data_IF_000127740457
#
_entry.id   IF_000127740457
#
_cell.length_a   1.000
_cell.length_b   1.000
_cell.length_c   1.000
_cell.angle_alpha   90.00
_cell.angle_beta   90.00
_cell.angle_gamma   90.00
#
_symmetry.space_group_name_H-M   'P 1'
#
loop_
_entity.id
_entity.type
_entity.pdbx_description
1 polymer ?
#
# COMPACT_ATOMS: atom_id res chain seq x y z
N UNK A 1 -19.91 23.85 81.77
CA UNK A 1 -19.34 22.84 82.27
C UNK A 1 -20.14 23.18 80.55
N UNK A 2 -19.10 22.60 79.43
CA UNK A 2 -19.29 23.03 78.12
C UNK A 2 -18.81 22.22 77.22
N UNK A 3 -19.49 20.79 76.71
CA UNK A 3 -19.63 19.49 76.15
C UNK A 3 -19.17 20.43 74.57
N UNK A 4 -18.30 20.81 73.98
CA UNK A 4 -17.02 20.08 72.84
C UNK A 4 -17.58 19.15 71.75
N UNK A 5 -18.74 19.19 70.60
CA UNK A 5 -19.03 18.15 69.49
C UNK A 5 -18.07 18.37 68.52
N UNK A 6 -16.84 17.30 68.11
CA UNK A 6 -16.34 17.65 66.84
C UNK A 6 -17.26 16.99 65.51
N UNK A 7 -17.59 17.60 64.64
CA UNK A 7 -18.13 17.19 63.46
C UNK A 7 -17.18 16.62 62.67
N UNK A 8 -16.75 15.69 61.91
CA UNK A 8 -15.70 15.47 61.46
C UNK A 8 -16.39 15.51 59.63
N UNK A 9 -16.09 16.42 58.75
CA UNK A 9 -16.39 16.53 57.31
C UNK A 9 -15.49 15.21 56.61
N UNK A 10 -16.56 14.00 56.28
CA UNK A 10 -15.80 13.53 55.11
C UNK A 10 -15.67 14.27 54.01
N UNK A 11 -14.93 14.59 53.13
CA UNK A 11 -14.81 14.77 51.83
C UNK A 11 -14.95 13.80 50.87
N UNK A 12 -15.87 13.66 50.16
CA UNK A 12 -15.79 12.78 49.63
C UNK A 12 -15.90 12.82 48.01
N UNK A 13 -14.34 12.44 47.92
CA UNK A 13 -13.52 13.23 46.19
C UNK A 13 -14.21 12.33 44.87
N UNK A 14 -15.22 12.64 44.42
CA UNK A 14 -15.57 12.00 43.55
C UNK A 14 -14.88 12.29 42.37
N UNK A 15 -13.97 11.63 41.72
CA UNK A 15 -13.40 11.13 41.10
C UNK A 15 -13.97 11.47 39.32
N UNK A 16 -13.37 11.95 38.88
CA UNK A 16 -13.97 12.43 37.24
C UNK A 16 -13.29 11.68 36.34
N UNK A 17 -13.57 10.71 36.27
CA UNK A 17 -12.46 10.02 35.09
C UNK A 17 -12.89 11.11 33.40
N UNK A 18 -12.58 11.80 33.11
CA UNK A 18 -12.44 12.19 31.79
C UNK A 18 -11.94 11.46 30.88
N UNK A 19 -12.87 10.05 30.37
CA UNK A 19 -12.31 9.52 29.49
C UNK A 19 -12.18 10.42 27.95
N UNK A 20 -10.87 11.22 27.77
CA UNK A 20 -10.53 11.84 26.40
C UNK A 20 -10.96 10.26 25.72
N UNK A 21 -12.35 10.57 24.90
CA UNK A 21 -12.63 10.24 23.44
C UNK A 21 -11.81 10.44 22.59
N UNK A 22 -10.74 10.27 22.50
CA UNK A 22 -9.83 10.91 20.80
C UNK A 22 -10.81 10.70 19.63
N UNK A 23 -11.49 11.41 18.84
CA UNK A 23 -11.86 11.24 18.01
C UNK A 23 -11.12 11.43 16.98
N UNK A 24 -11.29 10.01 16.00
CA UNK A 24 -10.73 10.04 15.13
C UNK A 24 -10.38 11.34 14.08
N UNK A 25 -9.82 11.76 13.12
CA UNK A 25 -9.99 13.14 12.54
C UNK A 25 -10.77 12.56 11.58
N UNK A 26 -11.25 13.55 11.20
CA UNK A 26 -12.14 13.73 10.06
C UNK A 26 -11.45 12.95 8.72
N UNK A 27 -11.81 12.25 7.49
CA UNK A 27 -11.52 12.37 6.23
C UNK A 27 -10.78 12.88 5.86
N UNK A 28 -9.60 13.53 5.18
CA UNK A 28 -9.52 14.37 4.66
C UNK A 28 -9.07 13.93 3.09
N UNK A 29 -9.93 15.01 2.21
CA UNK A 29 -10.00 14.93 0.99
C UNK A 29 -9.18 15.39 -0.14
N UNK A 30 -8.29 14.54 -0.90
CA UNK A 30 -6.72 15.03 -1.18
C UNK A 30 -6.88 15.75 -2.73
N UNK A 31 -7.76 14.75 -3.75
CA UNK A 31 -8.14 14.65 -5.07
C UNK A 31 -9.69 15.52 -4.76
N UNK A 32 -10.51 15.94 -6.07
CA UNK A 32 -11.61 16.56 -6.63
C UNK A 32 -12.05 15.92 -7.97
N UNK A 33 -11.03 15.41 -8.55
CA UNK A 33 -11.45 15.10 -10.45
C UNK A 33 -12.35 14.50 -10.41
N UNK A 34 -12.13 13.31 -9.39
CA UNK A 34 -13.15 12.13 -10.12
C UNK A 34 -12.78 11.00 -10.36
N UNK A 35 -11.56 11.31 -11.09
CA UNK A 35 -11.09 10.13 -12.11
C UNK A 35 -10.99 9.28 -11.43
N UNK A 36 -10.95 7.82 -12.51
CA UNK A 36 -10.63 6.34 -11.36
C UNK A 36 -9.02 6.83 -11.39
N UNK A 37 -8.80 6.78 -9.73
CA UNK A 37 -6.95 6.32 -9.85
C UNK A 37 -6.69 4.70 -8.60
N UNK A 38 -5.48 4.29 -8.64
CA UNK A 38 -5.21 3.28 -8.24
C UNK A 38 -3.60 3.95 -7.57
N UNK A 39 -3.11 3.05 -6.92
CA UNK A 39 -1.55 2.44 -6.68
C UNK A 39 -1.14 3.94 -5.77
N UNK A 40 -1.47 4.59 -5.07
CA UNK A 40 -1.44 5.60 -4.37
C UNK A 40 0.62 5.18 -3.96
N UNK A 41 1.48 6.21 -3.54
CA UNK A 41 2.87 5.99 -2.84
C UNK A 41 3.39 7.17 -2.80
N UNK A 42 4.23 7.78 -1.88
CA UNK A 42 4.84 9.09 -1.26
C UNK A 42 5.85 8.86 -2.14
N UNK A 43 6.57 9.67 -3.08
CA UNK A 43 7.67 9.97 -3.67
C UNK A 43 8.56 10.50 -2.63
N UNK A 44 8.33 11.00 -1.56
CA UNK A 44 9.00 11.74 -1.12
C UNK A 44 9.37 11.41 0.42
N UNK A 45 10.36 10.88 1.42
CA UNK A 45 9.84 10.17 2.31
C UNK A 45 9.52 11.48 3.55
N UNK A 46 9.59 12.53 3.11
CA UNK A 46 8.72 13.72 4.25
C UNK A 46 7.18 13.25 3.80
N UNK A 47 6.74 12.50 3.17
CA UNK A 47 5.71 12.79 2.70
C UNK A 47 4.54 14.30 1.48
N UNK A 48 5.98 15.46 1.07
CA UNK A 48 5.69 16.43 0.69
C UNK A 48 5.08 15.89 -0.65
N UNK A 49 5.32 14.79 -1.32
CA UNK A 49 5.09 14.48 -2.71
C UNK A 49 4.27 12.76 -2.80
N UNK A 50 3.10 13.04 -3.51
CA UNK A 50 2.70 11.68 -3.83
C UNK A 50 2.40 11.19 -4.91
N UNK A 51 3.08 10.32 -5.39
CA UNK A 51 2.72 9.58 -7.27
C UNK A 51 1.21 8.52 -7.06
N UNK A 52 0.68 8.85 -7.78
CA UNK A 52 -0.24 7.56 -7.83
C UNK A 52 -0.85 7.26 -9.67
N UNK A 53 -1.45 6.54 -9.75
CA UNK A 53 -1.87 6.12 -11.11
C UNK A 53 -3.75 6.45 -11.45
N UNK A 54 -3.22 6.92 -12.68
CA UNK A 54 -4.95 7.38 -13.31
C UNK A 54 -5.35 7.37 -14.60
N UNK A 55 -6.46 6.68 -14.11
CA UNK A 55 -7.22 6.54 -16.14
C UNK A 55 -7.46 8.25 -16.78
N UNK A 56 -6.88 8.64 -17.43
CA UNK A 56 -6.27 9.79 -17.87
C UNK A 56 -7.30 9.90 -19.48
N UNK A 57 -7.22 8.98 -20.08
CA UNK A 57 -8.12 8.97 -21.09
C UNK A 57 -8.47 7.48 -21.06
N UNK A 58 -9.10 7.07 -22.02
CA UNK A 58 -10.51 5.84 -21.94
C UNK A 58 -9.61 4.62 -22.08
N UNK A 59 -8.71 4.84 -22.45
CA UNK A 59 -6.88 3.78 -22.83
C UNK A 59 -5.89 4.13 -22.00
N UNK A 60 -5.73 4.98 -21.74
CA UNK A 60 -4.70 5.41 -20.98
C UNK A 60 -4.29 5.54 -19.46
N UNK A 61 -3.75 4.52 -18.77
CA UNK A 61 -3.06 4.82 -17.53
C UNK A 61 -1.59 5.79 -17.20
N UNK A 62 -1.97 6.96 -16.59
CA UNK A 62 -0.68 7.91 -16.22
C UNK A 62 -0.52 7.89 -14.94
N UNK A 63 1.04 8.42 -14.83
CA UNK A 63 1.69 8.46 -13.20
C UNK A 63 1.65 9.85 -13.14
N UNK A 64 0.63 10.15 -12.24
CA UNK A 64 0.36 11.77 -11.94
C UNK A 64 1.13 12.12 -10.10
N UNK A 65 1.79 13.17 -10.06
CA UNK A 65 2.25 13.58 -8.64
C UNK A 65 1.13 14.59 -8.34
N UNK A 66 1.15 14.40 -7.02
CA UNK A 66 0.33 15.75 -6.11
C UNK A 66 1.04 16.10 -4.97
N UNK A 67 0.76 17.25 -4.75
CA UNK A 67 1.68 17.47 -3.93
C UNK A 67 0.64 18.25 -2.78
N UNK A 68 0.19 17.78 -1.64
CA UNK A 68 -0.31 17.68 -0.78
C UNK A 68 -0.83 18.97 -0.26
N UNK A 69 0.09 19.67 -0.05
CA UNK A 69 0.21 20.91 0.82
C UNK A 69 -0.23 22.25 -0.38
N UNK A 70 -0.15 21.96 -1.28
CA UNK A 70 -0.78 23.23 -3.02
C UNK A 70 -2.22 22.36 -3.36
N UNK A 71 -2.58 20.81 -3.14
CA UNK A 71 -3.76 20.43 -3.74
C UNK A 71 -3.34 20.16 -5.57
N UNK A 72 -2.06 20.77 -5.93
CA UNK A 72 -1.17 20.64 -7.38
C UNK A 72 -0.75 19.19 -7.55
N UNK A 73 -1.84 18.91 -8.86
CA UNK A 73 -1.65 17.61 -9.65
C UNK A 73 -0.87 17.69 -10.73
N UNK A 74 -0.15 16.91 -11.45
CA UNK A 74 0.58 17.50 -12.75
C UNK A 74 1.33 16.09 -12.95
N UNK A 75 1.39 15.53 -14.11
CA UNK A 75 1.95 14.37 -14.64
C UNK A 75 3.21 14.03 -14.37
N UNK A 76 3.72 12.85 -14.18
CA UNK A 76 5.22 12.83 -14.03
C UNK A 76 5.86 13.00 -15.25
N UNK A 77 5.49 12.02 -16.12
CA UNK A 77 6.15 12.50 -17.38
C UNK A 77 5.05 12.60 -18.81
N UNK A 78 5.34 13.96 -18.56
CA UNK A 78 3.79 14.59 -19.48
C UNK A 78 3.99 14.73 -21.12
N UNK A 79 5.09 13.94 -21.62
CA UNK A 79 5.56 13.75 -22.82
C UNK A 79 5.12 11.99 -23.48
N UNK A 80 4.81 11.68 -22.03
CA UNK A 80 4.77 9.62 -22.73
C UNK A 80 3.59 9.64 -23.06
N UNK A 81 3.50 8.98 -24.38
CA UNK A 81 2.55 8.38 -24.70
C UNK A 81 1.79 6.72 -24.69
N UNK A 82 2.69 6.18 -24.05
CA UNK A 82 2.45 4.97 -23.36
C UNK A 82 1.96 5.28 -21.86
N UNK A 83 1.00 3.73 -21.74
CA UNK A 83 0.36 3.78 -20.27
C UNK A 83 2.19 3.74 -18.82
N UNK A 84 1.15 4.29 -18.09
CA UNK A 84 2.64 3.39 -16.83
C UNK A 84 1.90 3.74 -15.62
N UNK A 85 1.46 2.82 -14.80
CA UNK A 85 1.48 2.69 -13.50
C UNK A 85 1.93 1.48 -12.23
N UNK A 86 1.22 1.29 -11.48
CA UNK A 86 1.86 0.66 -10.10
C UNK A 86 2.92 1.23 -10.03
N UNK A 87 3.14 2.74 -9.28
CA UNK A 87 4.39 3.22 -9.50
C UNK A 87 4.96 2.43 -7.62
N UNK A 88 6.48 2.12 -7.64
CA UNK A 88 6.90 1.92 -6.12
C UNK A 88 8.12 3.04 -5.95
N UNK A 89 8.14 3.30 -5.04
CA UNK A 89 9.13 4.13 -4.48
C UNK A 89 10.10 3.63 -3.59
N UNK A 90 11.49 3.48 -3.77
CA UNK A 90 12.26 3.44 -2.34
C UNK A 90 12.11 4.23 -1.76
N UNK A 91 12.75 3.38 -0.26
CA UNK A 91 12.37 4.53 1.33
C UNK A 91 12.90 5.42 1.37
N UNK A 92 13.83 5.94 0.51
CA UNK A 92 15.19 7.23 0.14
C UNK A 92 14.67 8.41 -0.55
N UNK A 93 13.61 7.71 -1.80
CA UNK A 93 13.01 8.70 -2.54
C UNK A 93 14.01 8.46 -3.66
N UNK A 94 14.95 7.50 -4.00
CA UNK A 94 16.16 7.64 -4.98
C UNK A 94 15.55 6.96 -6.04
N UNK A 95 15.00 5.77 -5.97
CA UNK A 95 14.56 4.98 -7.14
C UNK A 95 13.32 4.71 -7.18
N UNK A 96 12.18 5.02 -8.33
CA UNK A 96 11.28 4.68 -8.93
C UNK A 96 11.11 3.40 -9.60
N UNK A 97 10.46 2.52 -9.20
CA UNK A 97 9.95 1.58 -10.35
C UNK A 97 8.51 1.64 -10.66
N UNK A 98 8.13 1.09 -11.89
CA UNK A 98 6.46 1.19 -12.25
C UNK A 98 6.66 0.51 -13.85
N UNK A 99 5.21 0.30 -13.72
CA UNK A 99 4.68 -0.74 -15.12
C UNK A 99 4.36 0.23 -16.00
N UNK A 100 5.05 -0.27 -17.16
CA UNK A 100 5.07 0.40 -18.67
C UNK A 100 4.47 0.02 -19.70
N UNK A 101 3.31 -0.30 -20.75
CA UNK A 101 2.50 -1.06 -21.87
C UNK A 101 3.72 -0.47 -22.87
N UNK A 102 4.29 -1.57 -22.98
CA UNK A 102 5.06 -1.68 -24.26
C UNK A 102 4.38 -2.34 -25.62
N UNK A 103 2.91 -2.14 -25.84
CA UNK A 103 2.18 -1.97 -26.59
C UNK A 103 1.46 -4.04 -26.74
N UNK A 104 0.42 -3.57 -27.61
CA UNK A 104 -0.51 -5.83 -27.21
C UNK A 104 0.06 -6.03 -26.28
N UNK A 105 -0.55 -5.58 -25.25
CA UNK A 105 -0.59 -5.93 -23.46
C UNK A 105 0.81 -6.29 -22.80
N UNK A 106 1.60 -5.91 -23.65
CA UNK A 106 3.17 -6.30 -23.37
C UNK A 106 3.41 -5.46 -21.77
N UNK A 107 3.82 -6.18 -21.12
CA UNK A 107 3.88 -4.67 -19.72
C UNK A 107 5.17 -5.21 -19.28
N UNK A 108 5.96 -4.05 -19.12
CA UNK A 108 8.16 -3.99 -18.72
C UNK A 108 7.51 -3.34 -17.06
N UNK A 109 8.59 -3.96 -16.41
CA UNK A 109 8.98 -3.25 -15.05
C UNK A 109 10.31 -2.20 -15.58
N UNK A 110 9.85 -1.15 -15.34
CA UNK A 110 10.75 0.10 -15.71
C UNK A 110 11.31 0.34 -14.27
N UNK A 111 12.63 0.51 -14.22
CA UNK A 111 13.53 1.17 -13.14
C UNK A 111 14.46 2.12 -13.72
N UNK A 112 14.12 3.27 -12.52
CA UNK A 112 14.53 4.81 -12.61
C UNK A 112 15.25 5.34 -11.17
N UNK A 113 16.89 5.33 -11.53
CA UNK A 113 17.42 6.19 -10.53
C UNK A 113 17.05 8.03 -10.76
N UNK A 114 16.34 8.50 -10.09
CA UNK A 114 15.93 9.57 -10.10
C UNK A 114 17.11 10.89 -9.68
N UNK A 115 18.10 10.53 -8.93
CA UNK A 115 19.29 11.21 -8.51
C UNK A 115 20.14 11.34 -10.03
N UNK A 116 20.52 10.17 -10.38
CA UNK A 116 21.44 10.16 -11.79
C UNK A 116 20.19 9.83 -12.99
N UNK A 117 19.21 10.39 -13.35
CA UNK A 117 18.28 10.11 -14.04
C UNK A 117 18.63 8.81 -15.31
N UNK A 118 19.49 7.58 -15.03
CA UNK A 118 19.42 6.71 -15.19
C UNK A 118 18.46 5.71 -15.26
N UNK A 119 18.16 4.75 -16.21
CA UNK A 119 16.78 3.60 -16.51
C UNK A 119 17.34 2.52 -16.49
N UNK A 120 16.50 1.53 -15.80
CA UNK A 120 17.14 -0.09 -16.12
C UNK A 120 15.38 -0.52 -16.69
N UNK A 121 14.95 -1.63 -17.86
CA UNK A 121 14.03 -2.17 -17.84
C UNK A 121 14.71 -3.60 -17.90
N UNK A 122 12.99 -4.14 -17.30
CA UNK A 122 12.98 -5.68 -17.24
C UNK A 122 11.51 -6.00 -18.32
N UNK A 123 12.12 -6.20 -19.84
CA UNK A 123 11.56 -6.69 -20.82
C UNK A 123 10.58 -7.54 -20.80
N UNK A 124 8.71 -7.46 -21.21
CA UNK A 124 8.13 -8.50 -21.03
C UNK A 124 8.55 -9.81 -21.77
N UNK A 125 8.17 -10.90 -21.25
CA UNK A 125 8.03 -11.71 -22.00
C UNK A 125 7.60 -12.51 -22.75
N UNK A 126 7.47 -13.14 -23.34
CA UNK A 126 6.59 -13.44 -24.52
C UNK A 126 5.17 -13.66 -24.06
N UNK A 127 4.16 -13.11 -25.31
CA UNK A 127 2.69 -13.33 -24.72
C UNK A 127 1.73 -12.40 -24.18
N UNK A 128 0.49 -12.68 -23.90
CA UNK A 128 0.22 -11.70 -23.00
C UNK A 128 0.26 -11.24 -21.78
N UNK A 129 1.60 -11.37 -21.20
CA UNK A 129 1.80 -11.70 -20.04
C UNK A 129 2.62 -9.94 -19.96
N UNK A 130 2.37 -9.44 -18.48
CA UNK A 130 3.94 -8.83 -17.94
C UNK A 130 4.00 -8.84 -16.49
N UNK A 131 4.69 -8.10 -16.28
CA UNK A 131 5.23 -7.53 -15.10
C UNK A 131 4.06 -6.67 -13.92
N UNK A 132 3.79 -6.78 -13.17
CA UNK A 132 2.80 -6.49 -11.77
C UNK A 132 3.57 -5.82 -10.90
N UNK A 133 3.07 -5.18 -9.79
CA UNK A 133 2.86 -4.73 -8.30
C UNK A 133 4.83 -4.50 -8.08
N UNK A 134 5.06 -3.61 -8.55
CA UNK A 134 6.38 -3.42 -8.07
C UNK A 134 6.85 -3.38 -6.32
N UNK A 135 7.80 -3.90 -6.10
CA UNK A 135 8.06 -3.12 -4.63
C UNK A 135 9.80 -3.45 -4.57
N UNK A 136 10.33 -2.19 -3.68
CA UNK A 136 11.70 -1.89 -4.22
C UNK A 136 11.93 -2.67 -2.51
N UNK A 137 13.40 -3.12 -2.45
CA UNK A 137 13.90 -3.47 -1.13
C UNK A 137 14.40 -1.90 -0.30
N UNK A 138 14.35 -1.86 0.92
CA UNK A 138 14.98 -1.07 1.81
C UNK A 138 15.67 -0.62 1.92
N UNK A 139 16.98 -1.77 1.29
CA UNK A 139 18.46 -1.39 0.92
C UNK A 139 18.71 -0.44 -0.14
N UNK A 140 17.69 -0.57 -1.30
CA UNK A 140 18.20 -0.19 -2.80
C UNK A 140 18.87 -1.33 -3.25
N UNK A 141 19.12 -2.67 -3.04
CA UNK A 141 19.77 -3.45 -3.67
C UNK A 141 19.11 -4.24 -4.96
N UNK A 142 17.36 -4.62 -4.71
CA UNK A 142 16.48 -5.31 -5.45
C UNK A 142 15.01 -4.55 -5.47
N UNK A 143 14.51 -4.99 -6.07
CA UNK A 143 12.84 -4.69 -6.84
C UNK A 143 12.10 -6.32 -7.25
N UNK A 144 11.18 -6.36 -6.15
CA UNK A 144 10.55 -7.57 -6.26
C UNK A 144 9.40 -7.31 -7.08
N UNK A 145 8.80 -8.20 -7.68
CA UNK A 145 7.39 -7.83 -9.21
C UNK A 145 6.62 -9.26 -9.35
N UNK A 146 5.28 -9.49 -9.25
CA UNK A 146 5.00 -10.59 -10.07
C UNK A 146 4.81 -10.68 -11.73
N UNK A 147 5.23 -11.64 -12.01
CA UNK A 147 4.83 -11.96 -13.42
C UNK A 147 4.17 -13.70 -13.83
N UNK A 148 3.52 -13.91 -14.68
CA UNK A 148 2.55 -15.20 -14.97
C UNK A 148 3.83 -15.81 -15.86
N UNK A 149 3.77 -16.89 -15.15
CA UNK A 149 4.60 -17.71 -15.63
C UNK A 149 3.99 -19.06 -15.54
N UNK A 150 4.06 -20.22 -17.17
CA UNK A 150 3.33 -21.48 -16.83
C UNK A 150 2.08 -21.97 -16.66
N UNK A 151 1.12 -20.68 -16.32
CA UNK A 151 -0.07 -20.30 -16.05
C UNK A 151 -0.10 -19.82 -15.06
N UNK A 152 0.54 -19.72 -13.84
CA UNK A 152 0.16 -19.37 -12.98
C UNK A 152 1.10 -17.76 -12.56
N UNK A 153 0.86 -17.36 -11.75
CA UNK A 153 1.46 -15.93 -10.99
C UNK A 153 2.56 -16.12 -10.16
N UNK A 154 3.68 -16.21 -10.09
CA UNK A 154 4.73 -16.24 -9.55
C UNK A 154 5.64 -15.04 -8.76
N UNK A 155 5.87 -14.33 -7.48
CA UNK A 155 6.71 -13.33 -7.44
C UNK A 155 8.19 -13.43 -8.00
N UNK A 156 8.62 -12.55 -8.56
CA UNK A 156 10.13 -12.80 -8.81
C UNK A 156 11.18 -11.34 -8.05
N UNK A 157 12.37 -11.49 -7.97
CA UNK A 157 13.40 -10.60 -7.51
C UNK A 157 14.45 -9.98 -8.94
N UNK A 158 14.14 -9.11 -8.57
CA UNK A 158 16.17 -8.63 -10.21
C UNK A 158 16.50 -7.50 -8.64
N UNK A 159 17.64 -6.95 -9.70
CA UNK A 159 18.22 -5.98 -8.74
C UNK A 159 17.75 -4.83 -9.42
N UNK A 160 18.30 -4.02 -8.98
CA UNK A 160 17.49 -2.54 -9.72
C UNK A 160 18.72 -2.05 -10.71
N UNK A 161 19.30 -2.64 -11.46
CA UNK A 161 20.00 -2.41 -12.86
C UNK A 161 19.00 -3.12 -13.49
N UNK A 162 18.27 -3.98 -13.10
CA UNK A 162 17.05 -4.90 -14.10
C UNK A 162 18.15 -6.60 -14.60
N UNK A 163 18.96 -6.57 -13.86
CA UNK A 163 19.94 -7.96 -14.31
C UNK A 163 19.07 -9.22 -12.82
N UNK A 164 19.71 -10.31 -13.52
CA UNK A 164 19.54 -11.54 -12.67
C UNK A 164 18.09 -11.84 -12.23
N UNK A 165 17.27 -11.71 -13.14
CA UNK A 165 15.48 -12.26 -12.75
C UNK A 165 15.88 -13.43 -11.88
N UNK A 166 15.31 -13.62 -10.77
CA UNK A 166 14.71 -15.20 -9.99
C UNK A 166 13.60 -15.32 -9.41
N UNK A 167 13.01 -16.03 -9.94
CA UNK A 167 11.37 -16.74 -9.44
C UNK A 167 12.08 -16.85 -7.81
N UNK A 168 11.61 -15.99 -6.93
CA UNK A 168 11.16 -15.96 -5.45
C UNK A 168 10.48 -16.64 -4.46
N UNK A 169 9.05 -16.61 -5.48
CA UNK A 169 8.01 -17.83 -4.35
C UNK A 169 7.48 -18.51 -5.67
N UNK A 170 6.95 -19.54 -5.33
CA UNK A 170 6.20 -20.50 -6.26
C UNK A 170 5.33 -21.06 -5.84
N UNK A 171 4.66 -20.95 -6.20
CA UNK A 171 2.85 -22.25 -5.57
C UNK A 171 2.35 -22.27 -6.64
N UNK A 172 1.26 -23.21 -6.25
CA UNK A 172 -0.03 -23.51 -7.35
C UNK A 172 -0.68 -22.55 -7.45
N UNK A 173 -0.84 -21.13 -6.97
CA UNK A 173 -2.25 -20.16 -6.88
C UNK A 173 -1.45 -19.03 -7.98
N UNK A 174 -2.10 -17.79 -7.73
CA UNK A 174 -1.58 -16.12 -8.32
C UNK A 174 -0.79 -15.72 -6.99
N UNK A 175 0.15 -15.15 -7.02
CA UNK A 175 0.83 -14.44 -5.89
C UNK A 175 1.25 -12.50 -6.78
N UNK A 176 0.49 -12.36 -5.81
CA UNK A 176 0.50 -10.75 -6.32
C UNK A 176 0.82 -9.74 -5.30
N UNK A 177 1.29 -8.38 -5.22
CA UNK A 177 1.01 -7.62 -3.92
C UNK A 177 2.23 -7.30 -3.05
N UNK A 178 3.68 -7.83 -3.52
CA UNK A 178 4.80 -7.61 -2.43
C UNK A 178 5.15 -6.32 -1.94
N UNK A 179 5.48 -6.39 -0.41
CA UNK A 179 5.48 -5.54 0.12
C UNK A 179 6.50 -5.76 1.12
N UNK A 180 7.92 -5.21 1.06
CA UNK A 180 8.95 -5.72 2.16
C UNK A 180 8.45 -5.02 3.74
N UNK A 181 9.01 -5.78 4.34
CA UNK A 181 9.46 -5.04 5.64
C UNK A 181 10.32 -3.79 5.96
N UNK A 182 10.17 -2.91 6.77
CA UNK A 182 10.77 -1.63 7.01
C UNK A 182 12.36 -2.17 7.38
N UNK A 183 12.84 -3.37 8.01
CA UNK A 183 14.07 -3.78 7.97
C UNK A 183 14.51 -5.17 6.91
N UNK A 184 13.64 -4.80 5.50
CA UNK A 184 14.03 -5.72 4.41
C UNK A 184 14.23 -7.47 5.04
N UNK A 185 13.94 -7.71 5.68
CA UNK A 185 14.12 -9.38 6.14
C UNK A 185 12.97 -10.58 5.71
N UNK A 186 11.49 -9.42 5.89
CA UNK A 186 9.76 -10.20 4.97
C UNK A 186 9.63 -9.49 4.48
N UNK A 187 8.70 -10.37 3.60
CA UNK A 187 7.96 -10.07 2.26
C UNK A 187 6.54 -10.03 3.34
N UNK A 188 5.30 -9.76 2.75
CA UNK A 188 4.28 -9.68 2.93
C UNK A 188 3.28 -9.50 1.16
N UNK A 189 2.88 -10.68 0.73
CA UNK A 189 2.28 -10.22 0.04
C UNK A 189 0.61 -10.96 -0.23
N UNK A 190 -0.19 -11.22 -1.33
CA UNK A 190 -1.24 -11.76 -1.53
C UNK A 190 -1.17 -13.03 -2.19
N UNK A 191 -2.12 -14.10 -1.78
CA UNK A 191 -1.66 -14.93 -2.56
C UNK A 191 -2.94 -16.28 -2.30
N UNK A 192 -3.86 -16.47 -3.62
CA UNK A 192 -4.57 -17.97 -4.24
C UNK A 192 -4.40 -19.69 -3.90
N UNK A 193 -3.37 -19.89 -2.88
CA UNK A 193 -2.61 -20.85 -2.77
C UNK A 193 -3.63 -21.60 -1.94
N UNK A 194 -4.24 -21.41 -1.15
CA UNK A 194 -4.85 -21.85 -0.70
C UNK A 194 -6.82 -21.62 -0.65
N UNK A 195 -6.87 -21.48 -2.21
CA UNK A 195 -8.33 -20.92 -2.67
C UNK A 195 -8.25 -19.62 -3.13
N UNK A 196 -9.46 -18.53 -1.88
CA UNK A 196 -9.60 -17.08 -1.99
C UNK A 196 -7.99 -16.42 -2.08
N UNK A 197 -7.77 -15.25 -2.17
CA UNK A 197 -6.63 -14.29 -1.78
C UNK A 197 -6.59 -14.18 -0.50
N UNK A 198 -5.72 -14.94 0.35
CA UNK A 198 -5.28 -14.42 1.78
C UNK A 198 -3.53 -13.93 1.65
N UNK A 199 -3.63 -12.98 2.69
CA UNK A 199 -2.42 -12.43 2.75
C UNK A 199 -1.39 -13.68 3.60
N UNK A 200 0.24 -13.87 2.77
CA UNK A 200 1.36 -14.34 3.32
C UNK A 200 2.43 -13.79 3.26
N UNK A 201 3.38 -14.37 5.14
CA UNK A 201 4.52 -13.72 5.27
C UNK A 201 5.82 -14.58 4.80
N UNK A 202 6.66 -14.41 4.01
CA UNK A 202 7.92 -14.99 4.15
C UNK A 202 9.32 -14.19 4.34
N UNK A 203 10.35 -14.80 4.75
CA UNK A 203 11.70 -14.37 4.42
C UNK A 203 11.73 -13.52 3.21
N UNK A 204 12.72 -13.06 2.96
CA UNK A 204 12.77 -11.86 1.98
C UNK A 204 13.20 -12.67 1.13
N UNK A 205 13.98 -13.90 0.69
CA UNK A 205 14.59 -14.62 0.00
C UNK A 205 13.54 -16.18 -0.38
N UNK A 206 12.16 -15.29 -0.10
CA UNK A 206 11.12 -16.45 -0.53
C UNK A 206 10.63 -17.41 0.72
N UNK A 207 11.82 -18.22 1.52
CA UNK A 207 11.33 -18.72 2.31
C UNK A 207 10.32 -19.41 3.69
N UNK A 208 10.38 -19.91 4.04
CA UNK A 208 9.53 -19.81 5.36
C UNK A 208 7.72 -19.38 5.03
N UNK A 209 7.57 -19.38 3.95
CA UNK A 209 5.90 -19.04 3.84
C UNK A 209 5.15 -19.59 4.65
N UNK A 210 4.37 -18.26 5.41
CA UNK A 210 3.36 -18.93 6.35
C UNK A 210 1.66 -17.53 5.83
N UNK A 211 0.60 -18.68 5.82
CA UNK A 211 -0.43 -17.59 6.18
C UNK A 211 -0.73 -16.97 6.83
N UNK A 212 -1.12 -15.28 6.88
CA UNK A 212 -1.18 -14.37 7.52
C UNK A 212 -3.00 -14.34 8.19
N UNK A 213 -3.53 -14.07 6.87
CA UNK A 213 -4.81 -14.29 6.92
C UNK A 213 -5.57 -15.37 6.18
N UNK A 214 -7.05 -15.55 7.54
CA UNK A 214 -7.88 -16.73 7.33
C UNK A 214 -9.50 -16.22 6.83
N UNK A 215 -10.03 -15.62 5.21
CA UNK A 215 -11.18 -15.06 5.40
C UNK A 215 -11.77 -15.71 4.12
N UNK A 216 -13.09 -15.84 3.85
CA UNK A 216 -13.70 -16.87 3.11
C UNK A 216 -13.89 -15.48 2.10
N UNK A 217 -12.82 -14.63 1.99
CA UNK A 217 -13.40 -13.58 0.96
C UNK A 217 -11.73 -12.68 0.90
N UNK A 218 -11.82 -11.91 -0.05
CA UNK A 218 -10.68 -11.50 -0.54
C UNK A 218 -9.65 -10.20 0.45
N UNK A 219 -8.44 -11.19 0.82
CA UNK A 219 -7.47 -10.21 1.63
C UNK A 219 -6.56 -9.15 0.25
N UNK A 220 -6.19 -8.31 -0.14
CA UNK A 220 -5.59 -7.89 -1.03
C UNK A 220 -4.58 -6.43 -0.82
N UNK A 221 -3.57 -6.61 -1.54
CA UNK A 221 -2.79 -5.17 -1.51
C UNK A 221 -2.30 -4.92 -0.21
N UNK A 222 -1.43 -5.68 0.28
CA UNK A 222 -0.71 -5.14 1.70
C UNK A 222 0.16 -4.61 1.72
N UNK A 223 0.78 -4.06 3.15
CA UNK A 223 1.61 -2.71 2.72
C UNK A 223 2.27 -2.69 4.01
N UNK A 224 3.28 -2.62 4.23
CA UNK A 224 4.04 -2.85 5.32
C UNK A 224 3.93 -1.82 6.30
N UNK A 225 3.36 -1.38 7.92
CA UNK A 225 3.76 0.33 8.27
C UNK A 225 5.29 0.36 8.58
N UNK A 226 5.71 1.91 7.64
CA UNK A 226 7.21 2.05 8.02
C UNK A 226 7.76 1.88 9.29
N UNK A 227 7.27 1.85 10.63
CA UNK A 227 7.32 1.48 12.02
C UNK A 227 7.48 -0.13 11.90
N UNK A 228 7.20 -1.13 11.21
CA UNK A 228 7.25 -2.58 10.81
C UNK A 228 6.42 -3.19 11.37
N UNK A 229 5.47 -2.35 12.42
CA UNK A 229 4.51 -2.87 14.01
C UNK A 229 2.45 -3.46 12.97
N UNK A 230 2.68 -2.89 12.02
CA UNK A 230 1.61 -3.29 11.24
C UNK A 230 1.37 -3.41 9.40
N UNK A 231 0.32 -3.88 9.21
CA UNK A 231 0.33 -4.40 7.53
C UNK A 231 -1.22 -3.79 7.46
N UNK A 232 -1.35 -2.70 6.73
CA UNK A 232 -2.89 -2.33 6.23
C UNK A 232 -2.81 -3.18 4.99
N UNK A 233 -3.90 -3.32 4.78
CA UNK A 233 -4.76 -4.68 3.44
C UNK A 233 -6.17 -3.87 3.18
N UNK A 234 -6.10 -4.22 1.81
CA UNK A 234 -7.93 -3.78 1.48
C UNK A 234 -8.29 -5.85 1.73
N UNK A 235 -10.02 -5.58 2.05
CA UNK A 235 -10.45 -6.36 2.14
C UNK A 235 -11.65 -6.58 2.08
N UNK A 236 -12.63 -7.15 1.94
CA UNK A 236 -14.14 -7.59 1.17
C UNK A 236 -15.14 -8.36 2.42
N UNK A 237 -14.39 -8.67 3.51
CA UNK A 237 -14.92 -9.63 4.47
C UNK A 237 -16.13 -9.14 5.08
N UNK A 238 -16.23 -7.94 5.08
CA UNK A 238 -17.45 -7.39 6.12
C UNK A 238 -18.70 -6.87 4.45
N UNK A 239 -18.23 -7.48 3.46
CA UNK A 239 -19.46 -6.59 2.15
C UNK A 239 -18.81 -5.81 1.12
N UNK A 240 -18.24 -4.91 0.97
CA UNK A 240 -17.38 -3.88 0.10
C UNK A 240 -15.95 -4.18 0.54
N UNK A 241 -15.24 -3.31 -0.03
CA UNK A 241 -13.68 -3.57 -0.07
C UNK A 241 -13.55 -2.11 1.12
N UNK A 242 -12.73 -2.36 1.95
CA UNK A 242 -12.38 -1.59 3.03
C UNK A 242 -10.86 -2.14 3.19
N UNK A 243 -10.17 -0.78 4.37
CA UNK A 243 -8.97 -1.14 4.54
C UNK A 243 -8.86 -1.34 5.96
N UNK A 244 -8.59 -2.28 6.36
CA UNK A 244 -8.06 -3.16 7.57
C UNK A 244 -6.34 -3.15 7.79
N UNK A 245 -6.02 -3.45 9.33
CA UNK A 245 -4.71 -3.40 9.39
C UNK A 245 -4.68 -4.72 10.28
N UNK A 246 -3.40 -5.09 10.74
CA UNK A 246 -3.03 -6.29 11.21
C UNK A 246 -1.69 -6.54 11.62
N UNK A 247 -1.28 -6.83 12.94
CA UNK A 247 0.20 -6.96 13.39
C UNK A 247 0.79 -8.34 12.39
N UNK A 248 2.29 -7.94 12.09
CA UNK A 248 2.81 -9.30 11.10
C UNK A 248 2.82 -10.49 12.15
N UNK A 249 2.39 -10.97 13.22
CA UNK A 249 2.10 -12.11 13.58
C UNK A 249 0.86 -12.91 13.49
N UNK A 250 -0.50 -11.87 13.42
CA UNK A 250 -1.30 -11.85 12.89
C UNK A 250 -2.32 -11.49 13.87
N UNK A 251 -2.04 -11.28 14.95
CA UNK A 251 -2.88 -10.46 16.13
C UNK A 251 -3.70 -8.89 15.57
N UNK A 252 -4.05 -8.26 16.40
CA UNK A 252 -4.53 -7.12 16.23
C UNK A 252 -5.40 -6.92 15.00
N UNK A 253 -6.35 -7.59 14.17
CA UNK A 253 -6.85 -7.58 13.31
C UNK A 253 -7.97 -6.33 13.24
N UNK A 254 -8.21 -4.87 12.71
CA UNK A 254 -8.80 -4.23 12.48
C UNK A 254 -9.57 -3.57 11.34
N UNK A 255 -10.64 -3.50 11.20
CA UNK A 255 -11.21 -2.57 10.53
C UNK A 255 -10.67 -1.32 10.22
N UNK A 256 -10.34 -0.14 9.30
CA UNK A 256 -9.83 1.12 9.58
C UNK A 256 -11.04 2.08 9.01
N UNK A 257 -11.28 1.96 7.59
CA UNK A 257 -12.79 2.54 6.74
C UNK A 257 -14.07 1.79 7.10
N UNK A 258 -14.77 2.70 7.19
CA UNK A 258 -16.11 2.30 7.00
C UNK A 258 -17.02 3.64 6.34
N UNK A 259 -16.51 2.76 4.79
CA UNK A 259 -17.45 3.49 3.93
C UNK A 259 -18.94 2.79 3.97
N UNK A 260 -19.82 3.43 2.99
CA UNK A 260 -21.08 2.49 2.13
C UNK A 260 -20.07 1.97 0.59
N UNK A 261 -19.31 3.00 -0.01
CA UNK A 261 -19.04 3.03 -0.89
C UNK A 261 -17.22 1.91 -0.60
N UNK A 262 -16.42 1.92 -1.67
CA UNK A 262 -15.05 1.27 -1.63
C UNK A 262 -14.27 2.11 -1.70
N UNK A 263 -13.29 1.88 -0.80
CA UNK A 263 -12.09 1.71 -0.04
C UNK A 263 -11.14 0.86 -0.15
N UNK A 264 -9.96 1.49 -1.15
CA UNK A 264 -8.98 0.48 -1.44
C UNK A 264 -7.69 1.03 -1.77
N UNK A 265 -6.19 0.51 -2.11
CA UNK A 265 -5.07 0.90 -2.36
C UNK A 265 -4.67 1.90 -1.42
N UNK A 266 -4.29 1.31 -0.19
CA UNK A 266 -4.05 1.88 1.16
C UNK A 266 -2.07 2.00 1.08
N UNK A 267 -1.66 3.13 1.82
CA UNK A 267 -0.34 3.76 1.28
C UNK A 267 -0.02 4.60 2.78
N UNK A 268 0.83 4.11 3.48
CA UNK A 268 1.05 4.65 4.93
C UNK A 268 2.17 5.67 4.58
N UNK A 269 1.58 6.75 5.08
CA UNK A 269 2.03 8.07 5.82
C UNK A 269 3.31 7.66 6.41
N UNK A 270 4.54 8.05 6.32
CA UNK A 270 5.98 8.41 7.16
C UNK A 270 5.88 7.91 8.55
N UNK A 271 4.79 8.89 8.71
CA UNK A 271 4.47 8.66 10.43
C UNK A 271 3.48 7.38 11.07
N UNK A 272 3.38 6.28 10.37
CA UNK A 272 2.60 5.40 10.42
C UNK A 272 1.24 5.76 11.67
N UNK A 273 1.18 6.48 11.46
CA UNK A 273 -0.40 6.93 12.03
C UNK A 273 -1.45 7.86 10.65
N UNK A 274 -1.37 7.58 9.34
CA UNK A 274 -2.55 8.07 8.59
C UNK A 274 -2.07 7.24 7.59
N UNK A 275 -2.60 6.90 6.53
CA UNK A 275 -3.06 6.06 5.17
C UNK A 275 -3.49 7.25 4.47
N UNK A 276 -3.05 7.36 2.66
CA UNK A 276 -3.77 7.43 1.88
C UNK A 276 -4.24 6.68 1.35
N UNK A 277 -5.70 6.59 0.82
CA UNK A 277 -6.41 5.88 0.10
C UNK A 277 -6.91 5.90 -1.07
N UNK A 278 -7.76 5.03 -1.76
CA UNK A 278 -8.75 5.44 -2.73
C UNK A 278 -9.70 4.83 -2.26
N UNK A 279 -10.97 6.54 -2.62
CA UNK A 279 -12.26 5.93 -1.88
C UNK A 279 -13.08 6.39 -2.79
N UNK A 280 -13.89 5.35 -3.17
CA UNK A 280 -15.47 5.70 -3.90
C UNK A 280 -16.24 6.35 -3.41
N UNK A 281 -16.69 7.72 -2.94
CA UNK A 281 -17.49 8.35 -2.83
C UNK A 281 -18.48 9.63 -3.91
N UNK A 282 -19.67 8.87 -3.74
CA UNK A 282 -20.44 9.92 -4.56
C UNK A 282 -20.43 9.34 -6.04
N UNK A 283 -19.83 8.67 -6.05
CA UNK A 283 -19.26 7.49 -7.67
C UNK A 283 -18.07 8.09 -7.97
N UNK A 284 -17.66 8.98 -7.13
CA UNK A 284 -15.80 9.91 -7.90
C UNK A 284 -15.01 8.64 -6.99
N UNK A 285 -13.49 8.17 -7.79
CA UNK A 285 -12.40 7.72 -6.93
C UNK A 285 -11.73 8.71 -6.85
N UNK A 286 -11.58 9.12 -5.51
CA UNK A 286 -9.95 10.08 -4.93
C UNK A 286 -9.70 9.50 -4.19
N UNK A 287 -8.38 10.83 -3.93
CA UNK A 287 -7.91 10.38 -2.89
C UNK A 287 -7.95 11.05 -1.63
N UNK A 288 -7.68 10.13 -0.11
CA UNK A 288 -8.21 10.32 1.08
C UNK A 288 -7.44 10.66 2.07
N UNK A 289 -6.76 11.05 2.65
CA UNK A 289 -6.17 10.93 3.97
C UNK A 289 -6.98 10.43 5.29
N UNK A 290 -6.48 9.05 5.71
CA UNK A 290 -7.57 9.06 7.13
C UNK A 290 -6.04 8.81 8.13
N UNK A 291 -6.97 8.44 9.16
CA UNK A 291 -6.32 7.96 10.70
C UNK A 291 -5.83 6.59 10.34
N UNK A 292 -4.81 6.16 10.81
CA UNK A 292 -4.67 4.41 10.96
C UNK A 292 -3.90 4.51 12.63
N UNK A 293 -4.95 4.58 13.91
CA UNK A 293 -4.52 4.24 15.00
C UNK A 293 -3.74 2.89 15.29
#
# INVERSE_FOLDING_TARGET
>A
MSKNRWRSCVALIVGFWIIQISSAAEPIRLTTDGRVKRDPVFLKPDGSELLFSVLDHPKQLRLMKLTPASGKVEPLHPDETRSEFEPAVSVDGRYLAFVQNRGNLSLALVIKDLQTGTQADVPPGGGFSGMHSPAIAPDNSRVLYSYPEEGRQHLFSTGVDAKQPIRLVDSSGVNNWPSFSPDGKQIVFSSTRDGDYDLYVANSNGTNVRRLTESPKQDIRPRWSPDGRRIAFTSNRDGNYEIYVIAPDGTGLKRISHHAEQDDFACWHHESRRLVIVSERDGHHDLWLIDAP
#
